data_IF_000166293377
#
_entry.id   IF_000166293377
#
_cell.length_a   1.000
_cell.length_b   1.000
_cell.length_c   1.000
_cell.angle_alpha   90.00
_cell.angle_beta   90.00
_cell.angle_gamma   90.00
#
_symmetry.space_group_name_H-M   'P 1'
#
loop_
_entity.id
_entity.type
_entity.pdbx_description
1 polymer ?
#
# COMPACT_ATOMS: atom_id res chain seq x y z
N UNK A 1 -34.01 -50.23 -32.09
CA UNK A 1 -32.72 -50.29 -31.39
C UNK A 1 -32.07 -48.80 -31.22
N UNK A 2 -32.73 -48.43 -30.07
CA UNK A 2 -31.30 -47.89 -29.42
C UNK A 2 -30.35 -47.25 -29.96
N UNK A 3 -30.55 -45.86 -29.59
CA UNK A 3 -30.53 -44.81 -28.16
C UNK A 3 -28.95 -44.60 -28.68
N UNK A 4 -28.71 -42.83 -27.98
CA UNK A 4 -27.11 -42.52 -27.82
C UNK A 4 -26.94 -41.18 -27.71
N UNK A 5 -27.18 -40.39 -26.40
CA UNK A 5 -26.92 -38.82 -26.80
C UNK A 5 -25.50 -38.26 -26.38
N UNK A 6 -25.20 -37.26 -26.57
CA UNK A 6 -23.40 -36.71 -26.65
C UNK A 6 -23.05 -35.24 -27.00
N UNK A 7 -23.82 -34.74 -25.62
CA UNK A 7 -23.46 -33.59 -25.07
C UNK A 7 -22.49 -32.78 -25.86
N UNK A 8 -23.21 -31.20 -25.54
CA UNK A 8 -22.54 -29.95 -25.59
C UNK A 8 -21.13 -30.39 -24.13
N UNK A 9 -20.28 -29.29 -24.84
CA UNK A 9 -18.71 -29.25 -23.81
C UNK A 9 -18.90 -27.45 -24.40
N UNK A 10 -19.49 -26.35 -23.99
CA UNK A 10 -19.78 -25.36 -24.07
C UNK A 10 -18.14 -24.88 -22.88
N UNK A 11 -17.60 -24.40 -23.38
CA UNK A 11 -15.90 -23.93 -22.33
C UNK A 11 -16.65 -23.15 -21.38
N UNK A 12 -17.11 -23.32 -20.22
CA UNK A 12 -17.55 -22.21 -19.50
C UNK A 12 -16.32 -21.85 -18.86
N UNK A 13 -16.17 -20.78 -19.53
CA UNK A 13 -15.06 -19.49 -19.24
C UNK A 13 -15.45 -19.21 -17.99
N UNK A 14 -14.54 -19.42 -16.97
CA UNK A 14 -14.89 -19.10 -15.34
C UNK A 14 -14.93 -17.55 -15.23
N UNK A 15 -15.58 -17.03 -14.36
CA UNK A 15 -15.39 -15.47 -14.60
C UNK A 15 -14.59 -14.87 -13.72
N UNK A 16 -12.73 -14.92 -13.84
CA UNK A 16 -11.44 -14.74 -12.74
C UNK A 16 -11.42 -12.52 -12.86
N UNK A 17 -12.95 -12.20 -13.14
CA UNK A 17 -12.87 -10.97 -12.97
C UNK A 17 -13.68 -10.26 -11.34
N UNK A 18 -12.97 -10.61 -10.61
CA UNK A 18 -13.30 -9.68 -9.12
C UNK A 18 -12.25 -8.87 -8.44
N UNK A 19 -11.01 -9.64 -8.68
CA UNK A 19 -9.78 -9.26 -7.75
C UNK A 19 -8.66 -7.97 -8.16
N UNK A 20 -8.93 -8.04 -9.71
CA UNK A 20 -8.29 -6.51 -10.34
C UNK A 20 -9.19 -5.88 -10.07
N UNK A 21 -10.43 -5.92 -9.97
CA UNK A 21 -11.07 -4.22 -10.04
C UNK A 21 -10.75 -3.76 -8.37
N UNK A 22 -10.65 -4.88 -7.21
CA UNK A 22 -10.32 -3.89 -5.89
C UNK A 22 -8.79 -3.24 -6.03
N UNK A 23 -7.82 -4.37 -6.56
CA UNK A 23 -6.66 -3.65 -6.81
C UNK A 23 -6.49 -2.57 -7.31
N UNK A 24 -6.99 -2.31 -8.17
CA UNK A 24 -6.92 -0.90 -8.68
C UNK A 24 -7.63 -0.10 -7.73
N UNK A 25 -8.47 -0.14 -7.71
CA UNK A 25 -9.76 0.49 -6.81
C UNK A 25 -8.59 1.03 -5.22
N UNK A 26 -8.02 0.28 -4.77
CA UNK A 26 -6.93 0.08 -3.34
C UNK A 26 -5.72 0.85 -3.87
N UNK A 27 -5.19 1.01 -4.90
CA UNK A 27 -4.06 1.81 -5.63
C UNK A 27 -4.56 3.26 -5.87
N UNK A 28 -5.91 3.23 -6.57
CA UNK A 28 -6.09 4.48 -6.72
C UNK A 28 -6.82 5.21 -5.73
N UNK A 29 -7.26 4.48 -4.25
CA UNK A 29 -7.58 5.29 -3.36
C UNK A 29 -6.04 6.02 -2.32
N UNK A 30 -5.01 5.52 -2.15
CA UNK A 30 -3.92 5.24 -2.13
C UNK A 30 -3.37 6.57 -2.84
N UNK A 31 -3.07 6.63 -4.00
CA UNK A 31 -2.65 7.28 -4.93
C UNK A 31 -3.00 8.86 -4.84
N UNK A 32 -4.70 8.80 -4.34
CA UNK A 32 -4.97 10.27 -4.93
C UNK A 32 -5.42 11.16 -3.41
N UNK A 33 -5.14 10.06 -1.98
CA UNK A 33 -4.95 10.92 -0.53
C UNK A 33 -4.19 11.93 -0.95
N UNK A 34 -4.65 13.08 -0.39
CA UNK A 34 -3.62 14.26 0.36
C UNK A 34 -3.99 15.34 -1.35
N UNK A 35 -4.65 14.92 -1.99
CA UNK A 35 -4.60 16.00 -3.34
C UNK A 35 -5.75 16.93 -3.20
N UNK A 36 -5.48 18.35 -4.04
CA UNK A 36 -5.69 19.82 -3.49
C UNK A 36 -7.45 20.03 -3.15
N UNK A 37 -8.18 19.21 -3.59
CA UNK A 37 -10.16 19.31 -3.55
C UNK A 37 -9.97 18.38 -2.10
N UNK A 38 -9.64 18.05 -1.55
CA UNK A 38 -10.11 17.67 -0.13
C UNK A 38 -10.17 18.71 1.46
N UNK A 39 -11.50 18.47 1.20
CA UNK A 39 -11.65 20.02 2.52
C UNK A 39 -10.93 19.82 3.99
N UNK A 40 -10.83 18.41 4.19
CA UNK A 40 -10.86 17.79 5.79
C UNK A 40 -9.77 16.21 5.30
N UNK A 41 -8.75 16.45 5.17
CA UNK A 41 -7.45 15.74 4.83
C UNK A 41 -7.55 14.81 6.02
N UNK A 42 -7.46 14.85 7.14
CA UNK A 42 -7.28 13.91 8.46
C UNK A 42 -8.56 13.20 8.20
N UNK A 43 -10.07 13.42 7.99
CA UNK A 43 -11.18 12.34 7.72
C UNK A 43 -10.74 11.67 6.65
N UNK A 44 -10.76 12.27 6.02
CA UNK A 44 -10.17 11.25 4.64
C UNK A 44 -9.31 9.86 5.33
N UNK A 45 -8.20 10.26 5.73
CA UNK A 45 -6.88 9.65 5.98
C UNK A 45 -7.33 8.63 6.87
N UNK A 46 -7.79 8.98 7.98
CA UNK A 46 -8.58 8.11 8.83
C UNK A 46 -9.56 7.10 8.47
N UNK A 47 -10.55 7.49 7.28
CA UNK A 47 -11.43 7.01 6.10
C UNK A 47 -10.85 5.93 5.65
N UNK A 48 -10.17 6.01 4.85
CA UNK A 48 -8.82 5.60 4.12
C UNK A 48 -8.11 4.41 5.11
N UNK A 49 -7.68 4.67 5.95
CA UNK A 49 -6.89 3.55 6.85
C UNK A 49 -8.05 2.68 7.28
N UNK A 50 -9.43 2.78 7.51
CA UNK A 50 -10.16 1.32 8.01
C UNK A 50 -10.23 1.28 7.18
N UNK A 51 -10.49 1.50 5.72
CA UNK A 51 -10.96 0.67 4.66
C UNK A 51 -9.72 0.13 4.30
N UNK A 52 -8.57 0.15 4.06
CA UNK A 52 -7.48 -0.22 4.09
C UNK A 52 -6.84 -1.53 4.89
N UNK A 53 -7.59 -1.26 6.31
CA UNK A 53 -7.21 -2.47 7.04
C UNK A 53 -8.28 -3.50 7.34
N UNK A 54 -9.13 -3.59 6.58
CA UNK A 54 -10.38 -4.54 5.75
C UNK A 54 -9.35 -5.39 5.05
N UNK A 55 -8.76 -4.75 4.05
CA UNK A 55 -8.35 -5.49 2.78
C UNK A 55 -6.87 -6.09 3.37
N UNK A 56 -6.14 -5.78 4.34
CA UNK A 56 -4.91 -6.29 4.28
C UNK A 56 -4.71 -7.84 4.61
N UNK A 57 -5.42 -8.32 5.15
CA UNK A 57 -5.53 -10.00 5.07
C UNK A 57 -5.11 -10.77 3.41
N UNK A 58 -5.55 -10.00 2.36
CA UNK A 58 -5.62 -10.65 1.06
C UNK A 58 -4.69 -9.42 0.23
N UNK A 59 -4.55 -8.42 0.57
CA UNK A 59 -3.92 -7.12 -0.47
C UNK A 59 -2.58 -6.68 0.52
N UNK A 60 -2.32 -6.53 1.54
CA UNK A 60 -1.00 -6.62 2.27
C UNK A 60 0.00 -5.68 1.49
N UNK A 61 0.18 -6.65 0.69
CA UNK A 61 1.98 -6.40 -0.29
C UNK A 61 1.73 -5.43 -0.98
N UNK A 62 0.73 -4.90 -1.73
CA UNK A 62 -0.09 -4.17 -2.87
C UNK A 62 -0.21 -2.92 -2.22
N UNK A 63 -0.79 -3.04 -0.87
CA UNK A 63 -1.04 -1.56 0.18
C UNK A 63 0.14 -1.13 0.18
N UNK A 64 1.37 -2.13 0.73
CA UNK A 64 2.61 -1.28 1.06
C UNK A 64 3.05 -1.09 0.03
N UNK A 65 3.66 -1.78 -0.96
CA UNK A 65 4.42 -1.44 -2.19
C UNK A 65 3.66 -0.39 -2.73
N UNK A 66 2.19 -0.09 -2.98
CA UNK A 66 1.68 1.42 -3.43
C UNK A 66 2.01 2.43 -2.33
N UNK A 67 2.27 2.72 -1.25
CA UNK A 67 2.57 3.71 -0.40
C UNK A 67 3.87 3.65 -0.29
N UNK A 68 4.79 2.57 -0.73
CA UNK A 68 6.37 2.73 -0.56
C UNK A 68 6.57 3.64 -2.12
N UNK A 69 6.22 3.15 -3.12
CA UNK A 69 6.03 3.81 -4.53
C UNK A 69 5.76 5.51 -4.25
N UNK A 70 4.35 5.22 -3.61
CA UNK A 70 4.25 6.71 -3.39
C UNK A 70 4.89 7.62 -2.83
N UNK A 71 5.45 7.23 -1.41
CA UNK A 71 6.05 7.87 -0.69
C UNK A 71 7.51 8.40 -1.22
N UNK A 72 7.88 7.31 -2.67
CA UNK A 72 9.36 7.67 -3.30
C UNK A 72 9.23 8.72 -4.43
N UNK A 73 8.31 8.22 -5.40
CA UNK A 73 7.60 9.38 -6.32
C UNK A 73 7.13 10.74 -6.33
N UNK A 74 5.81 10.77 -5.43
CA UNK A 74 5.17 11.70 -4.67
C UNK A 74 5.88 12.61 -3.83
N UNK A 75 6.90 13.01 -3.45
CA UNK A 75 7.30 13.23 -2.33
C UNK A 75 6.57 14.84 -1.53
N UNK A 76 5.81 15.79 -2.43
CA UNK A 76 5.14 16.17 -2.21
C UNK A 76 4.07 16.08 -0.50
N UNK A 77 3.52 14.45 -1.01
CA UNK A 77 2.77 14.31 0.04
C UNK A 77 3.15 13.21 1.13
N UNK A 78 4.45 13.17 1.33
CA UNK A 78 4.91 12.39 1.81
C UNK A 78 4.67 12.00 3.61
N UNK A 79 3.96 13.52 3.98
CA UNK A 79 3.85 13.65 5.62
C UNK A 79 2.34 12.80 5.35
N UNK A 80 1.59 12.91 3.60
CA UNK A 80 -0.05 11.94 4.20
C UNK A 80 0.73 10.57 4.48
N UNK A 81 1.35 10.19 3.12
CA UNK A 81 1.67 8.41 3.70
C UNK A 81 2.29 8.15 4.50
N UNK A 82 3.15 9.07 5.45
CA UNK A 82 4.12 8.77 6.78
C UNK A 82 2.83 8.49 7.85
N UNK A 83 1.45 8.86 7.61
CA UNK A 83 0.58 9.45 8.62
C UNK A 83 -0.49 8.29 8.41
N UNK A 84 -0.46 7.84 6.96
CA UNK A 84 -1.49 6.72 6.75
C UNK A 84 -1.16 5.50 6.88
N UNK A 85 0.54 5.26 6.81
CA UNK A 85 0.95 4.00 7.91
C UNK A 85 0.92 4.12 9.30
N UNK A 86 1.12 5.44 9.76
CA UNK A 86 1.23 5.94 11.57
C UNK A 86 -0.40 5.11 12.34
N UNK A 87 -1.46 5.20 11.43
CA UNK A 87 -3.37 5.14 10.98
C UNK A 87 -2.91 3.47 11.17
N UNK A 88 -2.38 2.79 10.37
CA UNK A 88 -2.51 1.50 10.03
C UNK A 88 -1.83 0.96 10.79
N UNK A 89 -0.48 1.18 11.62
CA UNK A 89 0.27 0.65 12.59
C UNK A 89 -0.26 0.78 13.73
N UNK A 90 -1.20 1.27 13.85
CA UNK A 90 -2.60 1.73 15.63
C UNK A 90 -2.78 0.73 15.04
N UNK A 91 -3.27 0.38 14.59
CA UNK A 91 -4.49 -0.75 13.82
C UNK A 91 -4.27 -2.06 14.36
N UNK A 92 -2.85 -2.28 12.87
CA UNK A 92 -2.48 -3.20 12.43
C UNK A 92 -0.56 -3.46 13.00
N UNK A 93 -0.72 -3.85 14.14
CA UNK A 93 1.19 -3.19 14.38
C UNK A 93 1.95 -4.43 13.39
N UNK A 94 1.83 -5.52 13.10
CA UNK A 94 2.71 -6.08 12.13
C UNK A 94 2.33 -6.06 10.99
N UNK A 95 1.73 -4.75 10.58
CA UNK A 95 1.75 -4.26 9.01
C UNK A 95 2.73 -3.07 9.54
N UNK A 96 3.14 -2.43 10.44
CA UNK A 96 4.04 -1.61 10.41
C UNK A 96 5.15 -2.01 11.12
N UNK A 97 5.31 -3.11 11.76
CA UNK A 97 6.69 -3.93 11.62
C UNK A 97 7.33 -4.61 10.09
N UNK A 98 6.36 -4.77 9.46
CA UNK A 98 6.52 -5.21 7.95
C UNK A 98 6.83 -3.92 7.35
N UNK A 99 6.40 -2.94 7.68
CA UNK A 99 7.06 -1.37 6.54
C UNK A 99 8.11 -0.74 7.45
N UNK A 100 8.68 -1.09 8.81
CA UNK A 100 9.87 -1.02 9.20
C UNK A 100 11.23 -1.83 8.80
N UNK A 101 10.73 -2.69 8.91
CA UNK A 101 11.79 -3.91 8.52
C UNK A 101 12.14 -3.65 6.93
N UNK A 102 11.15 -3.50 6.14
CA UNK A 102 11.08 -3.17 4.37
C UNK A 102 12.02 -1.52 4.11
N UNK A 103 11.77 -0.58 4.82
CA UNK A 103 12.00 0.75 4.41
C UNK A 103 13.61 0.47 5.09
N UNK A 104 13.92 0.06 6.02
CA UNK A 104 15.48 -0.48 6.10
C UNK A 104 16.43 -1.00 5.56
N UNK A 105 15.74 -2.02 4.97
CA UNK A 105 16.31 -3.40 3.93
C UNK A 105 16.38 -1.62 2.26
N UNK A 106 15.49 -1.21 2.16
CA UNK A 106 15.32 -0.83 1.19
C UNK A 106 16.68 0.17 0.90
N UNK A 107 17.09 1.16 2.49
CA UNK A 107 17.52 2.06 2.84
C UNK A 107 19.46 1.76 2.50
N UNK A 108 19.35 0.63 2.96
CA UNK A 108 20.42 -0.38 3.46
C UNK A 108 21.29 -0.70 1.59
N UNK A 109 20.05 -1.31 1.23
CA UNK A 109 20.44 -1.16 -0.54
C UNK A 109 20.75 -0.19 -1.06
N UNK A 110 20.04 0.79 -1.00
CA UNK A 110 20.21 2.18 -1.90
C UNK A 110 21.47 2.68 -1.56
N UNK A 111 21.75 2.46 0.09
CA UNK A 111 23.81 3.13 -0.11
C UNK A 111 24.31 2.14 -0.72
N UNK A 112 24.15 0.93 -0.37
CA UNK A 112 25.08 0.16 -1.08
C UNK A 112 24.93 0.35 -2.62
N UNK A 113 23.82 0.39 -2.88
CA UNK A 113 23.63 1.02 -4.51
C UNK A 113 24.25 2.24 -4.77
N UNK A 114 25.00 2.55 -3.91
CA UNK A 114 24.71 4.30 -4.22
C UNK A 114 23.89 4.89 -5.06
N UNK A 115 22.46 4.79 -4.44
CA UNK A 115 21.73 5.44 -5.52
C UNK A 115 20.78 6.68 -4.58
N UNK A 116 21.28 7.96 -5.28
CA UNK A 116 21.13 9.21 -4.27
C UNK A 116 19.81 9.40 -4.33
N UNK A 117 18.77 8.96 -5.26
CA UNK A 117 17.34 9.29 -5.58
C UNK A 117 16.20 8.21 -4.73
N UNK A 118 16.86 7.31 -4.50
CA UNK A 118 16.31 6.40 -3.46
C UNK A 118 16.91 6.78 -2.12
N UNK A 119 18.13 6.53 -1.84
CA UNK A 119 18.75 7.53 -0.15
C UNK A 119 17.93 8.95 0.19
N UNK A 120 17.57 9.76 -1.03
CA UNK A 120 16.89 11.04 -0.78
C UNK A 120 15.52 10.93 -0.15
N UNK A 121 14.80 9.94 -1.07
CA UNK A 121 13.33 9.28 -1.02
C UNK A 121 13.08 8.51 0.21
N UNK A 122 13.91 7.53 0.45
CA UNK A 122 13.47 6.78 1.72
C UNK A 122 14.32 7.41 3.12
N UNK A 123 14.99 7.96 2.85
CA UNK A 123 15.39 9.05 3.94
C UNK A 123 14.39 9.81 4.45
N UNK A 124 13.61 10.51 3.82
CA UNK A 124 12.26 11.54 4.22
C UNK A 124 11.17 10.83 4.31
N UNK A 125 10.96 9.44 4.16
CA UNK A 125 10.10 8.29 4.54
C UNK A 125 10.33 7.72 5.62
N UNK A 126 11.55 7.48 6.22
CA UNK A 126 12.14 6.93 7.49
C UNK A 126 11.80 8.14 8.24
N UNK A 127 12.10 9.40 8.44
CA UNK A 127 11.52 10.47 8.80
C UNK A 127 10.09 10.66 9.40
N UNK A 128 9.10 10.54 7.85
CA UNK A 128 7.63 10.42 8.28
C UNK A 128 7.11 9.38 9.30
N UNK A 129 7.94 8.28 8.77
CA UNK A 129 7.56 7.31 9.79
C UNK A 129 8.10 7.74 11.21
N UNK A 130 8.91 8.02 11.69
CA UNK A 130 9.29 8.58 13.17
C UNK A 130 8.22 9.21 13.58
N UNK A 131 7.60 10.48 12.80
CA UNK A 131 6.83 11.22 13.33
C UNK A 131 5.36 10.41 13.33
N UNK A 132 5.47 9.90 12.43
CA UNK A 132 4.16 8.68 12.81
C UNK A 132 4.05 8.02 13.96
N UNK A 133 5.22 7.81 14.90
CA UNK A 133 4.95 6.36 15.63
C UNK A 133 5.18 5.44 15.18
N UNK A 134 6.09 4.80 14.00
CA UNK A 134 5.81 3.64 12.89
C UNK A 134 7.50 2.92 13.68
N UNK A 135 8.51 3.98 13.54
CA UNK A 135 9.92 4.01 13.87
C UNK A 135 10.06 4.42 14.90
N UNK A 136 10.78 4.37 16.18
CA UNK A 136 11.26 4.69 17.71
C UNK A 136 12.57 6.03 16.62
N UNK A 137 12.77 6.87 17.75
CA UNK A 137 13.93 7.85 17.27
C UNK A 137 15.57 6.97 17.88
N UNK A 138 15.66 6.06 18.07
CA UNK A 138 16.33 5.29 18.60
C UNK A 138 16.75 4.05 17.49
N UNK A 139 16.26 4.09 16.42
CA UNK A 139 16.29 2.67 15.75
C UNK A 139 17.41 3.25 14.63
#
# INVERSE_FOLDING_TARGET
>A
LMSGLGTMSSKRQRPDEPSHDIEQRLINLIVKIGDKNVANVTAHLEGLSHALEGDLPRHRELIMETIFDCAQWLQPKSAVYGTLVGLLNNAEPDFGASVAARVHKELQQALDDHAPLAIRGLSRFVVELMNARVLEPTS
#
